data_IF_557033885245
#
_entry.id   IF_557033885245
#
_cell.length_a   1.000
_cell.length_b   1.000
_cell.length_c   1.000
_cell.angle_alpha   90.00
_cell.angle_beta   90.00
_cell.angle_gamma   90.00
#
_symmetry.space_group_name_H-M   'P 1'
#
loop_
_entity.id
_entity.type
_entity.pdbx_description
1 polymer ?
#
# COMPACT_ATOMS: atom_id res chain seq x y z
N UNK A 1 -10.12 5.32 -6.23
CA UNK A 1 -8.57 5.04 -4.84
C UNK A 1 -9.23 3.77 -5.29
N UNK A 2 -10.20 3.26 -3.70
CA UNK A 2 -10.50 1.82 -3.00
C UNK A 2 -10.45 1.01 -4.44
N UNK A 3 -11.02 1.13 -5.58
CA UNK A 3 -11.20 -0.60 -6.24
C UNK A 3 -10.02 -0.77 -6.99
N UNK A 4 -8.83 0.36 -7.11
CA UNK A 4 -7.24 0.33 -7.49
C UNK A 4 -7.04 -0.41 -6.34
N UNK A 5 -6.89 0.35 -5.39
CA UNK A 5 -6.29 -0.53 -4.06
C UNK A 5 -6.72 -1.93 -3.37
N UNK A 6 -8.02 -2.45 -4.03
CA UNK A 6 -8.84 -3.46 -3.46
C UNK A 6 -7.70 -4.53 -4.75
N UNK A 7 -7.99 -4.27 -6.41
CA UNK A 7 -6.74 -5.16 -6.91
C UNK A 7 -5.30 -5.24 -6.53
N UNK A 8 -4.65 -4.42 -6.05
CA UNK A 8 -3.38 -4.70 -5.24
C UNK A 8 -3.23 -5.22 -4.40
N UNK A 9 -4.24 -5.56 -3.28
CA UNK A 9 -3.80 -6.12 -2.06
C UNK A 9 -4.52 -7.75 -2.40
N UNK A 10 -5.72 -7.80 -3.31
CA UNK A 10 -6.56 -9.05 -3.39
C UNK A 10 -5.65 -10.23 -4.07
N UNK A 11 -5.04 -10.21 -4.50
CA UNK A 11 -3.61 -10.92 -4.94
C UNK A 11 -3.00 -12.05 -3.60
N UNK A 12 -2.80 -11.27 -2.50
CA UNK A 12 -2.22 -11.60 -1.35
C UNK A 12 -3.76 -11.53 -0.17
N UNK A 13 -4.28 -11.93 -0.59
CA UNK A 13 -5.36 -12.40 0.05
C UNK A 13 -6.32 -13.35 0.17
N UNK A 14 -5.36 -14.40 0.91
CA UNK A 14 -5.30 -15.69 0.51
C UNK A 14 -5.22 -16.55 1.53
N UNK A 15 -5.80 -17.64 2.23
CA UNK A 15 -5.54 -18.40 3.57
C UNK A 15 -4.52 -19.64 2.50
N UNK A 16 -3.38 -19.67 3.71
CA UNK A 16 -2.48 -21.05 3.73
C UNK A 16 -2.63 -22.19 4.00
N UNK A 17 -2.45 -23.07 2.63
CA UNK A 17 -2.75 -24.39 3.61
C UNK A 17 -1.50 -25.32 3.46
N UNK A 18 -0.79 -25.36 4.14
CA UNK A 18 0.23 -26.59 4.01
C UNK A 18 -0.23 -27.86 3.81
N UNK A 19 0.83 -28.33 2.73
CA UNK A 19 0.42 -30.08 2.27
C UNK A 19 2.24 -30.31 2.18
N UNK A 20 1.83 -31.62 2.98
CA UNK A 20 3.07 -32.54 3.20
C UNK A 20 2.86 -33.05 1.73
N UNK A 21 4.49 -33.13 0.96
CA UNK A 21 4.68 -33.68 -0.50
C UNK A 21 5.86 -34.61 -0.21
N UNK A 22 5.71 -35.86 0.18
CA UNK A 22 7.28 -36.60 -0.29
C UNK A 22 7.46 -36.47 -2.07
N UNK A 23 8.47 -36.04 -2.30
CA UNK A 23 9.05 -36.64 -3.34
C UNK A 23 10.87 -37.47 -3.28
N UNK A 24 10.55 -38.24 -3.78
CA UNK A 24 11.68 -39.50 -3.12
C UNK A 24 11.98 -39.46 -2.40
N UNK A 25 13.18 -39.62 -1.56
CA UNK A 25 13.37 -39.11 0.05
C UNK A 25 13.39 -38.07 0.79
N UNK A 26 13.16 -36.92 -0.14
CA UNK A 26 13.30 -35.72 0.64
C UNK A 26 11.50 -35.23 0.62
N UNK A 27 11.48 -34.85 2.01
CA UNK A 27 9.78 -34.20 2.33
C UNK A 27 10.30 -32.85 1.73
N UNK A 28 9.01 -32.53 1.29
CA UNK A 28 9.02 -31.08 1.00
C UNK A 28 7.54 -30.46 1.35
N UNK A 29 7.47 -28.91 2.39
CA UNK A 29 5.96 -28.15 2.50
C UNK A 29 6.17 -27.95 1.35
N UNK A 30 4.59 -28.48 0.98
CA UNK A 30 4.03 -27.29 -0.32
C UNK A 30 3.09 -26.32 0.27
N UNK A 31 2.78 -24.96 -0.44
CA UNK A 31 1.62 -24.57 -0.02
C UNK A 31 0.59 -24.26 -0.64
N UNK A 32 -0.60 -24.20 -0.69
CA UNK A 32 -1.99 -24.10 -1.54
C UNK A 32 -2.10 -22.74 -1.03
N UNK A 33 -2.37 -21.78 -1.96
CA UNK A 33 -2.61 -20.30 -1.83
C UNK A 33 -4.33 -20.38 -2.14
N UNK A 34 -5.11 -20.72 -1.68
CA UNK A 34 -6.53 -20.82 -1.70
C UNK A 34 -7.20 -19.35 -1.51
N UNK A 35 -8.32 -19.01 -2.57
CA UNK A 35 -8.76 -17.41 -1.96
C UNK A 35 -9.73 -17.56 -0.55
N UNK A 36 -9.34 -16.62 0.27
CA UNK A 36 -9.37 -16.64 1.59
C UNK A 36 -11.23 -16.51 1.47
N UNK A 37 -12.00 -16.82 2.30
CA UNK A 37 -13.39 -16.23 3.01
C UNK A 37 -13.15 -15.14 3.38
N UNK A 38 -12.50 -14.41 3.91
CA UNK A 38 -12.48 -13.32 4.48
C UNK A 38 -12.16 -12.33 3.36
N UNK A 39 -13.09 -10.92 3.51
CA UNK A 39 -13.01 -10.19 2.53
C UNK A 39 -11.74 -9.10 3.06
N UNK A 40 -11.02 -8.22 2.64
CA UNK A 40 -10.61 -6.78 3.09
C UNK A 40 -11.67 -5.41 3.77
N UNK A 41 -11.07 -5.40 4.84
CA UNK A 41 -11.71 -4.31 5.68
C UNK A 41 -11.05 -2.96 5.43
N UNK A 42 -12.38 -2.27 4.61
CA UNK A 42 -11.56 -0.51 4.61
C UNK A 42 -11.94 0.35 5.37
N UNK A 43 -11.68 0.87 6.06
CA UNK A 43 -12.01 2.05 7.03
C UNK A 43 -11.05 3.54 5.73
N UNK A 44 -11.82 4.81 5.98
CA UNK A 44 -11.76 5.54 5.81
C UNK A 44 -11.73 7.14 6.88
N UNK A 45 -10.81 7.81 7.19
CA UNK A 45 -10.61 8.44 8.09
C UNK A 45 -11.11 10.43 7.03
N UNK A 46 -12.00 11.02 8.17
CA UNK A 46 -12.08 12.47 7.43
C UNK A 46 -11.07 13.25 7.66
N UNK A 47 -10.59 12.74 8.52
CA UNK A 47 -9.43 13.91 9.30
C UNK A 47 -7.96 13.47 9.98
N UNK A 48 -7.14 14.16 9.62
CA UNK A 48 -5.56 13.59 10.00
C UNK A 48 -5.16 12.87 8.91
N UNK A 49 -3.66 12.34 8.98
CA UNK A 49 -2.83 12.35 7.90
C UNK A 49 -3.36 10.68 7.46
N UNK A 50 -3.77 10.08 8.04
CA UNK A 50 -3.58 8.48 7.52
C UNK A 50 -5.53 8.92 6.95
N UNK A 51 -5.09 9.01 5.65
CA UNK A 51 -6.80 8.77 4.84
C UNK A 51 -7.46 7.94 4.60
N UNK A 52 -6.94 6.66 4.41
CA UNK A 52 -7.16 5.38 4.24
C UNK A 52 -6.23 4.27 4.62
N UNK A 53 -6.95 2.94 5.51
CA UNK A 53 -6.56 1.70 5.90
C UNK A 53 -7.22 0.59 5.42
N UNK A 54 -6.47 0.27 5.03
CA UNK A 54 -7.15 -1.55 4.12
C UNK A 54 -6.41 -2.27 5.06
N UNK A 55 -7.50 -3.59 5.84
CA UNK A 55 -6.41 -4.69 6.30
C UNK A 55 -6.85 -5.57 5.63
N UNK A 56 -6.52 -6.53 5.83
CA UNK A 56 -7.10 -8.11 5.63
C UNK A 56 -5.94 -8.82 6.95
N UNK A 57 -7.28 -10.05 7.16
CA UNK A 57 -6.09 -11.38 7.98
C UNK A 57 -7.31 -12.43 7.54
N UNK A 58 -6.75 -13.48 6.81
CA UNK A 58 -7.13 -15.01 6.48
C UNK A 58 -7.32 -15.19 8.32
N UNK A 59 -8.14 -16.31 7.86
CA UNK A 59 -8.44 -17.65 9.18
C UNK A 59 -7.30 -18.67 9.34
N UNK A 60 -6.74 -18.91 10.21
CA UNK A 60 -5.46 -19.47 10.71
C UNK A 60 -6.84 -21.66 10.63
N UNK A 61 -5.08 -21.78 9.19
CA UNK A 61 -5.30 -23.22 8.85
C UNK A 61 -4.52 -23.61 9.61
N UNK A 62 -5.61 -25.48 9.91
CA UNK A 62 -4.46 -25.97 10.67
C UNK A 62 -4.60 -27.54 10.08
N UNK A 63 -3.27 -28.22 9.73
CA UNK A 63 -3.25 -29.54 9.62
C UNK A 63 -2.30 -30.33 11.06
N UNK A 64 -3.10 -31.36 10.96
CA UNK A 64 -2.53 -32.25 12.13
C UNK A 64 -2.21 -33.74 11.80
N UNK A 65 -1.69 -34.18 10.65
CA UNK A 65 -1.78 -35.48 10.03
C UNK A 65 -0.38 -35.51 9.00
N UNK A 66 1.07 -35.21 10.04
CA UNK A 66 2.08 -34.89 9.10
C UNK A 66 2.92 -36.09 9.97
N UNK A 67 4.10 -36.75 8.92
CA UNK A 67 4.56 -37.83 9.19
C UNK A 67 6.03 -38.10 10.57
N UNK A 68 6.57 -36.43 10.37
CA UNK A 68 7.23 -36.02 11.10
C UNK A 68 6.79 -34.97 12.53
N UNK A 69 5.88 -34.35 11.83
CA UNK A 69 5.29 -32.93 12.99
C UNK A 69 3.69 -33.68 13.36
N UNK A 70 3.58 -33.05 14.47
CA UNK A 70 2.02 -33.05 15.26
C UNK A 70 1.08 -31.97 14.24
N UNK A 71 1.82 -30.88 14.05
CA UNK A 71 0.91 -30.36 13.52
C UNK A 71 1.83 -28.87 12.55
N UNK A 72 1.19 -28.33 11.79
CA UNK A 72 1.43 -27.37 10.94
C UNK A 72 0.13 -25.63 11.02
N UNK A 73 0.40 -24.71 11.42
CA UNK A 73 -0.72 -24.06 11.63
C UNK A 73 -0.09 -22.49 10.76
N UNK A 74 -0.92 -22.04 9.85
CA UNK A 74 -0.27 -21.06 8.99
C UNK A 74 -1.49 -19.80 9.03
N UNK A 75 -0.86 -18.41 8.60
CA UNK A 75 -2.42 -17.58 8.56
C UNK A 75 -1.90 -16.02 7.83
N UNK A 76 -2.16 -15.51 6.66
CA UNK A 76 -1.89 -14.33 6.14
C UNK A 76 -2.38 -13.40 7.08
N UNK A 77 -1.25 -11.92 6.68
CA UNK A 77 -2.36 -10.75 7.02
C UNK A 77 -1.97 -9.67 5.94
N UNK A 78 -2.44 -8.83 5.70
CA UNK A 78 -1.92 -7.90 4.76
C UNK A 78 -2.47 -6.52 4.60
N UNK A 79 -1.93 -5.51 5.08
CA UNK A 79 -2.66 -4.30 5.26
C UNK A 79 -1.95 -2.66 4.20
N UNK A 80 -2.20 -2.13 3.28
CA UNK A 80 -2.04 -0.72 2.93
C UNK A 80 -2.51 0.32 3.72
N UNK A 81 -1.59 1.36 4.26
CA UNK A 81 -1.89 2.73 4.37
C UNK A 81 -1.60 3.48 3.41
N UNK A 82 -2.61 4.57 3.81
CA UNK A 82 -2.24 5.75 2.80
C UNK A 82 -2.51 6.73 3.52
N UNK A 83 -1.46 7.81 3.43
CA UNK A 83 -1.75 8.85 4.32
C UNK A 83 -0.90 10.14 3.33
N UNK A 84 -1.24 10.83 3.70
CA UNK A 84 -1.38 12.38 3.75
C UNK A 84 -0.09 13.62 3.88
N UNK A 85 0.76 13.83 3.72
CA UNK A 85 2.14 14.73 4.30
C UNK A 85 2.31 15.65 3.38
N UNK A 86 1.79 17.45 3.86
CA UNK A 86 2.28 18.16 2.92
C UNK A 86 1.76 18.05 1.62
N UNK A 87 2.92 18.07 1.09
CA UNK A 87 3.25 17.68 -1.02
C UNK A 87 3.70 16.44 -0.87
N UNK A 88 2.89 15.50 -0.40
CA UNK A 88 3.74 13.68 -0.28
C UNK A 88 2.33 13.10 -0.18
N UNK A 89 1.87 12.14 -1.13
CA UNK A 89 1.21 10.85 -0.76
C UNK A 89 2.02 9.91 -0.23
N UNK A 90 1.91 9.27 0.80
CA UNK A 90 2.56 8.05 1.40
C UNK A 90 1.75 6.98 1.23
N UNK A 91 2.13 5.93 0.82
CA UNK A 91 1.10 4.51 1.15
C UNK A 91 2.29 3.09 1.35
N UNK A 92 2.31 2.97 2.35
CA UNK A 92 2.83 1.70 3.19
C UNK A 92 1.87 0.64 2.51
N UNK A 93 2.54 -0.55 2.38
CA UNK A 93 1.99 -1.95 2.35
C UNK A 93 2.61 -2.78 2.97
N UNK A 94 2.15 -3.46 4.23
CA UNK A 94 2.91 -4.62 4.73
C UNK A 94 1.93 -6.00 4.61
N UNK A 95 2.71 -6.89 4.04
CA UNK A 95 2.64 -8.58 3.89
C UNK A 95 2.96 -9.23 5.11
N UNK A 96 2.19 -10.08 5.74
CA UNK A 96 2.67 -11.03 6.52
C UNK A 96 2.51 -12.54 6.17
N UNK A 97 3.20 -13.38 6.27
CA UNK A 97 2.70 -15.22 6.31
C UNK A 97 3.44 -15.51 7.94
N UNK A 98 2.39 -15.85 8.26
CA UNK A 98 2.72 -16.25 9.65
C UNK A 98 2.79 -17.98 9.80
N UNK A 99 3.65 -18.50 10.28
CA UNK A 99 3.45 -19.90 10.66
C UNK A 99 3.84 -20.76 11.96
N UNK A 100 3.33 -21.84 12.50
CA UNK A 100 3.25 -22.15 14.13
C UNK A 100 3.37 -24.20 13.60
N UNK A 101 4.79 -24.63 14.10
CA UNK A 101 4.58 -26.00 13.97
C UNK A 101 5.01 -26.46 15.25
N UNK A 102 4.24 -27.77 15.56
CA UNK A 102 4.70 -28.47 16.85
C UNK A 102 4.83 -30.27 16.64
N UNK A 103 5.22 -30.25 17.39
CA UNK A 103 5.17 -31.77 17.59
C UNK A 103 5.49 -32.17 19.02
N UNK A 104 4.69 -32.91 19.34
CA UNK A 104 4.87 -32.72 21.41
C UNK A 104 5.71 -34.31 21.63
N UNK A 105 6.64 -34.63 20.50
CA UNK A 105 7.52 -35.45 21.34
C UNK A 105 9.00 -34.59 21.52
N UNK A 106 8.64 -33.16 21.04
CA UNK A 106 9.50 -32.10 21.64
C UNK A 106 9.33 -30.92 22.68
N UNK A 107 10.15 -30.61 23.10
CA UNK A 107 9.55 -29.51 24.40
C UNK A 107 9.27 -28.16 23.25
N UNK A 108 9.26 -27.80 22.64
CA UNK A 108 9.82 -26.61 21.93
C UNK A 108 8.95 -26.31 20.69
N UNK A 109 7.77 -25.68 20.06
CA UNK A 109 7.25 -25.15 19.45
C UNK A 109 8.04 -23.88 18.75
N UNK A 110 7.61 -24.07 17.16
CA UNK A 110 8.44 -23.23 16.30
C UNK A 110 7.37 -22.23 16.03
N UNK A 111 7.28 -20.66 16.07
CA UNK A 111 6.37 -20.16 15.48
C UNK A 111 6.96 -18.39 14.84
N UNK A 112 6.57 -18.04 13.96
CA UNK A 112 7.01 -16.50 13.28
C UNK A 112 6.46 -16.12 12.30
N UNK A 113 6.55 -14.76 11.67
CA UNK A 113 6.78 -14.42 10.72
C UNK A 113 7.69 -15.15 9.34
N UNK A 114 7.23 -15.62 8.43
CA UNK A 114 8.06 -16.47 7.46
C UNK A 114 8.36 -15.63 6.38
N UNK A 115 7.03 -14.82 6.20
CA UNK A 115 7.51 -13.49 5.63
C UNK A 115 6.74 -12.20 6.23
N UNK A 116 7.11 -11.24 6.16
CA UNK A 116 6.89 -10.22 7.26
C UNK A 116 7.68 -8.81 6.10
N UNK A 117 7.13 -8.44 5.24
CA UNK A 117 7.82 -7.00 4.09
C UNK A 117 6.80 -5.93 4.08
N UNK A 118 7.52 -5.38 4.00
CA UNK A 118 7.22 -3.74 4.00
C UNK A 118 7.75 -2.52 2.94
N UNK A 119 7.00 -2.71 1.70
CA UNK A 119 7.41 -1.69 0.91
C UNK A 119 7.15 -0.53 1.26
N UNK A 120 7.40 1.05 1.23
CA UNK A 120 6.44 2.43 1.04
C UNK A 120 7.20 2.66 -0.30
N UNK A 121 5.93 3.80 -0.44
CA UNK A 121 6.20 4.54 -1.85
C UNK A 121 5.38 5.64 -1.91
N UNK A 122 6.18 6.46 -2.09
CA UNK A 122 6.14 7.93 -1.50
C UNK A 122 5.61 8.83 -3.10
N UNK A 123 4.59 9.49 -3.02
CA UNK A 123 4.48 10.00 -4.59
C UNK A 123 4.44 12.21 -3.94
N UNK A 124 5.22 12.10 -4.90
CA UNK A 124 5.21 13.65 -4.79
C UNK A 124 4.08 14.47 -5.72
N UNK A 125 3.54 15.66 -4.82
CA UNK A 125 2.79 16.55 -5.32
C UNK A 125 3.30 17.42 -6.22
N UNK A 126 2.91 17.92 -7.61
CA UNK A 126 3.99 18.97 -7.98
C UNK A 126 2.49 19.76 -8.83
N UNK A 127 3.30 21.30 -9.03
CA UNK A 127 2.78 21.73 -10.23
C UNK A 127 3.73 21.60 -11.12
N UNK A 128 3.33 21.82 -12.69
CA UNK A 128 4.36 21.48 -13.66
C UNK A 128 4.48 22.84 -14.17
N UNK A 129 5.74 23.06 -15.76
CA UNK A 129 5.65 24.13 -16.21
C UNK A 129 4.23 24.53 -16.73
N UNK A 130 2.73 24.45 -16.54
CA UNK A 130 2.14 24.28 -17.37
C UNK A 130 0.93 25.21 -16.35
N UNK A 131 1.70 25.03 -14.77
CA UNK A 131 0.53 25.41 -13.86
C UNK A 131 -0.17 24.25 -13.66
N UNK A 132 -0.35 23.35 -14.23
CA UNK A 132 -1.26 22.15 -13.49
C UNK A 132 -0.70 21.18 -12.62
N UNK A 133 -1.74 20.41 -11.83
CA UNK A 133 -1.68 19.54 -10.61
C UNK A 133 -1.06 18.38 -11.20
N UNK A 134 0.12 17.73 -10.84
CA UNK A 134 0.81 16.89 -11.38
C UNK A 134 1.19 15.44 -9.75
N UNK A 135 1.06 13.96 -10.23
CA UNK A 135 1.56 13.24 -9.62
C UNK A 135 3.05 13.00 -9.84
N UNK A 136 3.86 12.72 -9.09
CA UNK A 136 5.19 12.50 -9.88
C UNK A 136 5.44 10.87 -9.61
N UNK A 137 6.10 10.50 -10.46
CA UNK A 137 6.30 8.50 -10.14
C UNK A 137 7.00 8.51 -9.11
N UNK A 138 6.20 7.13 -8.45
CA UNK A 138 6.87 6.88 -6.64
C UNK A 138 8.26 6.69 -6.95
N UNK A 139 8.63 7.63 -5.48
CA UNK A 139 9.88 7.14 -4.98
C UNK A 139 9.60 5.90 -3.81
N UNK A 140 10.39 4.94 -4.06
CA UNK A 140 10.23 3.90 -3.57
C UNK A 140 11.38 3.71 -2.62
N UNK A 141 11.02 3.29 -1.28
CA UNK A 141 12.07 2.84 -0.28
C UNK A 141 12.78 1.70 -0.62
N UNK A 142 13.62 0.83 -0.26
CA UNK A 142 13.94 -0.43 -0.68
C UNK A 142 13.49 -1.26 0.38
N UNK A 143 12.75 -2.28 0.04
CA UNK A 143 12.25 -3.65 1.00
C UNK A 143 12.57 -3.77 2.22
N UNK A 144 11.41 -3.06 3.16
CA UNK A 144 12.14 -3.94 4.30
C UNK A 144 11.48 -4.90 5.04
N UNK A 145 12.27 -6.07 4.79
CA UNK A 145 12.04 -7.53 5.06
C UNK A 145 12.70 -7.97 6.83
N UNK A 146 11.71 -8.18 7.68
CA UNK A 146 11.36 -8.66 8.85
C UNK A 146 11.00 -9.97 8.93
N UNK A 147 11.30 -10.86 7.81
CA UNK A 147 10.98 -12.12 8.00
C UNK A 147 11.71 -13.14 9.09
N UNK A 148 11.58 -13.98 9.43
CA UNK A 148 11.83 -14.97 10.50
C UNK A 148 12.70 -16.05 10.30
N UNK A 149 13.85 -16.45 10.38
CA UNK A 149 13.75 -18.14 10.38
C UNK A 149 13.32 -18.70 11.42
N UNK A 150 12.68 -19.80 11.14
CA UNK A 150 12.68 -20.43 12.53
C UNK A 150 13.65 -21.72 12.69
N UNK A 151 13.96 -21.75 13.86
CA UNK A 151 15.33 -22.78 14.15
C UNK A 151 14.76 -22.79 15.75
N UNK A 152 14.95 -24.23 15.81
CA UNK A 152 14.92 -25.27 16.99
C UNK A 152 15.79 -26.39 17.21
N UNK A 153 16.31 -26.79 18.22
CA UNK A 153 17.29 -28.07 18.49
C UNK A 153 16.37 -28.90 17.91
N UNK A 154 15.77 -29.19 18.31
CA UNK A 154 14.96 -30.35 18.40
C UNK A 154 13.88 -30.57 16.86
N UNK A 155 14.46 -29.78 15.72
CA UNK A 155 13.36 -29.38 14.73
C UNK A 155 14.83 -29.33 14.01
N UNK A 156 15.90 -30.02 13.83
CA UNK A 156 17.22 -29.79 12.64
C UNK A 156 16.80 -29.90 11.33
N UNK A 157 15.93 -31.36 11.12
CA UNK A 157 15.46 -31.86 9.58
C UNK A 157 14.30 -30.64 9.18
N UNK A 158 13.38 -30.45 10.20
CA UNK A 158 12.10 -29.86 9.51
C UNK A 158 12.63 -28.39 9.48
N UNK A 159 13.50 -27.70 10.44
CA UNK A 159 13.70 -25.91 10.10
C UNK A 159 14.52 -25.93 9.52
N UNK A 160 15.02 -27.00 8.64
CA UNK A 160 16.22 -26.91 7.55
C UNK A 160 14.88 -27.67 5.91
N UNK A 161 13.77 -28.05 6.42
CA UNK A 161 13.20 -27.89 5.04
C UNK A 161 12.57 -26.44 5.34
N UNK A 162 12.02 -26.49 6.20
CA UNK A 162 11.16 -25.06 6.96
C UNK A 162 11.96 -23.42 5.72
N UNK A 163 13.32 -23.47 6.58
CA UNK A 163 13.75 -22.45 6.02
C UNK A 163 14.25 -22.46 4.31
N UNK A 164 14.40 -23.98 4.21
CA UNK A 164 14.34 -24.00 2.30
C UNK A 164 13.11 -23.82 1.53
N UNK A 165 12.08 -24.27 1.97
CA UNK A 165 11.14 -24.22 1.08
C UNK A 165 9.91 -23.52 1.38
N UNK A 166 9.64 -22.76 2.83
CA UNK A 166 9.25 -21.86 2.96
C UNK A 166 9.82 -20.27 2.21
N UNK A 167 10.65 -20.02 2.89
CA UNK A 167 11.53 -18.91 2.52
C UNK A 167 11.48 -18.72 1.25
N UNK A 168 11.66 -19.19 -0.12
CA UNK A 168 11.93 -19.24 -1.12
C UNK A 168 10.55 -19.69 -1.92
N UNK A 169 9.47 -20.60 -1.77
CA UNK A 169 8.66 -20.76 -2.06
C UNK A 169 7.48 -19.58 -1.84
N UNK A 170 7.36 -19.28 -0.29
CA UNK A 170 6.47 -17.94 -0.10
C UNK A 170 6.53 -16.49 -1.06
N UNK A 171 8.06 -16.43 -1.09
CA UNK A 171 8.03 -15.41 -2.99
C UNK A 171 7.83 -15.49 -3.81
N UNK A 172 7.89 -17.00 -3.86
CA UNK A 172 7.20 -17.19 -5.31
C UNK A 172 5.62 -17.06 -5.82
N UNK A 173 4.81 -17.36 -4.51
CA UNK A 173 3.57 -17.68 -4.26
C UNK A 173 2.90 -16.12 -3.82
N UNK A 174 3.40 -15.27 -3.38
CA UNK A 174 3.21 -13.89 -2.79
C UNK A 174 2.63 -13.13 -3.99
N UNK A 175 2.15 -11.99 -4.18
CA UNK A 175 2.36 -11.05 -5.56
C UNK A 175 3.12 -10.03 -5.04
N UNK A 176 4.13 -9.88 -6.48
CA UNK A 176 4.43 -8.32 -5.99
C UNK A 176 4.11 -7.24 -5.47
N UNK A 177 4.92 -6.77 -4.36
CA UNK A 177 4.18 -5.63 -3.72
C UNK A 177 5.09 -4.53 -4.50
N UNK A 178 4.05 -3.95 -5.82
CA UNK A 178 4.36 -2.82 -6.53
C UNK A 178 3.56 -1.26 -6.14
N UNK A 179 4.17 -0.43 -6.36
CA UNK A 179 3.40 0.68 -6.17
C UNK A 179 2.50 0.69 -7.11
N UNK A 180 1.30 1.24 -6.25
CA UNK A 180 0.34 1.29 -6.74
C UNK A 180 -0.11 2.68 -7.69
N UNK A 181 -0.61 3.43 -8.58
CA UNK A 181 -0.60 4.14 -9.81
C UNK A 181 -1.64 4.85 -8.94
N UNK A 182 -1.26 6.51 -8.47
CA UNK A 182 -2.16 7.55 -7.97
C UNK A 182 -2.47 8.64 -8.72
N UNK A 183 -2.81 7.72 -10.03
CA UNK A 183 -3.79 8.62 -11.47
C UNK A 183 -4.71 9.31 -11.17
N UNK A 184 -5.55 9.13 -10.04
CA UNK A 184 -6.85 9.67 -9.80
C UNK A 184 -6.60 11.31 -9.53
N UNK A 185 -5.19 11.68 -8.69
CA UNK A 185 -4.81 12.58 -8.41
C UNK A 185 -4.73 13.52 -9.67
N UNK A 186 -4.06 13.20 -10.66
CA UNK A 186 -4.01 14.01 -11.84
C UNK A 186 -5.69 14.77 -12.86
N UNK A 187 -6.17 14.12 -12.04
CA UNK A 187 -7.85 14.41 -12.87
C UNK A 187 -8.63 15.33 -11.74
N UNK A 188 -8.11 16.24 -11.24
CA UNK A 188 -8.36 17.04 -10.40
C UNK A 188 -8.59 18.66 -11.53
N UNK A 189 -9.86 18.77 -11.97
CA UNK A 189 -10.18 19.49 -13.20
C UNK A 189 -10.29 20.88 -12.03
N UNK A 190 -9.95 22.29 -12.12
CA UNK A 190 -9.98 23.20 -11.60
C UNK A 190 -11.04 24.11 -12.43
N UNK A 191 -12.09 24.35 -12.39
CA UNK A 191 -13.06 25.14 -13.25
C UNK A 191 -12.48 26.30 -13.55
N UNK A 192 -12.22 26.80 -14.69
CA UNK A 192 -11.30 27.79 -15.15
C UNK A 192 -9.43 27.20 -15.45
N UNK A 193 -9.42 26.14 -15.45
CA UNK A 193 -8.15 25.57 -16.04
C UNK A 193 -7.05 26.10 -16.78
N UNK A 194 -7.94 26.79 -17.58
CA UNK A 194 -6.94 27.90 -18.57
C UNK A 194 -6.91 29.57 -17.55
N UNK A 195 -7.45 29.80 -16.61
CA UNK A 195 -7.33 31.25 -16.18
C UNK A 195 -6.53 31.15 -15.19
N UNK A 196 -6.42 30.28 -14.69
CA UNK A 196 -5.30 30.25 -13.55
C UNK A 196 -4.59 28.47 -13.72
N UNK A 197 -2.86 29.09 -12.60
CA UNK A 197 -1.71 28.94 -12.84
C UNK A 197 -1.69 28.05 -11.40
N UNK A 198 -1.36 27.42 -11.04
CA UNK A 198 -1.43 26.38 -9.63
C UNK A 198 0.39 26.77 -8.90
N UNK A 199 -0.01 27.16 -7.59
CA UNK A 199 1.63 27.34 -7.52
C UNK A 199 1.58 26.70 -5.86
N UNK A 200 2.63 26.08 -5.64
CA UNK A 200 2.88 25.68 -4.14
C UNK A 200 1.56 24.37 -3.67
N UNK A 201 1.03 23.78 -4.59
CA UNK A 201 0.00 22.71 -4.21
C UNK A 201 0.75 21.61 -3.16
N UNK A 202 -0.07 21.04 -2.35
CA UNK A 202 -0.22 20.28 -1.34
C UNK A 202 -1.29 20.23 -0.27
N UNK A 203 -1.00 18.93 0.66
CA UNK A 203 -2.31 18.53 0.97
C UNK A 203 -2.57 19.07 2.69
N UNK A 204 -3.70 19.90 2.93
CA UNK A 204 -3.78 20.26 4.21
C UNK A 204 -3.96 19.03 5.33
N UNK A 205 -4.06 19.63 6.69
CA UNK A 205 -3.79 18.35 7.79
C UNK A 205 -5.82 17.62 7.49
N UNK A 206 -6.70 18.13 7.05
CA UNK A 206 -7.97 17.70 6.65
C UNK A 206 -7.91 17.11 5.10
N UNK A 207 -7.16 16.94 4.79
CA UNK A 207 -6.89 16.31 3.07
C UNK A 207 -7.64 17.01 2.15
N UNK A 208 -7.60 18.30 2.53
CA UNK A 208 -7.97 19.21 1.58
C UNK A 208 -6.52 19.37 0.68
N UNK A 209 -7.24 19.61 -1.36
CA UNK A 209 -6.06 20.28 -1.50
C UNK A 209 -5.66 21.66 -1.55
N UNK A 210 -4.56 22.32 -0.85
CA UNK A 210 -4.37 23.76 -0.94
C UNK A 210 -3.17 24.30 -2.16
N UNK A 211 -3.54 25.01 -2.75
CA UNK A 211 -2.64 25.55 -3.79
C UNK A 211 -2.98 27.01 -3.82
N UNK A 212 -2.04 28.04 -4.07
CA UNK A 212 -1.90 29.42 -4.46
C UNK A 212 -2.59 29.42 -5.81
N UNK A 213 -3.18 30.04 -6.50
CA UNK A 213 -3.85 30.45 -7.74
C UNK A 213 -2.90 31.71 -7.90
N UNK A 214 -2.46 31.97 -9.16
CA UNK A 214 -2.80 33.18 -10.28
C UNK A 214 -3.45 32.81 -11.44
N UNK A 215 -3.62 34.53 -11.90
CA UNK A 215 -3.99 34.31 -13.16
C UNK A 215 -2.97 34.00 -14.43
N UNK A 216 -3.30 33.22 -14.90
CA UNK A 216 -2.64 32.79 -16.51
C UNK A 216 -2.91 34.10 -17.06
N UNK A 217 -1.31 34.96 -17.31
CA UNK A 217 -1.66 36.28 -17.93
C UNK A 217 -2.32 35.87 -19.40
N UNK A 218 -3.07 36.27 -19.65
CA UNK A 218 -3.95 36.23 -21.00
C UNK A 218 -3.89 37.40 -22.44
N UNK A 219 -1.98 37.79 -21.54
CA UNK A 219 -1.45 39.01 -22.94
C UNK A 219 -0.71 38.19 -23.64
N UNK A 220 -0.68 36.89 -24.11
CA UNK A 220 0.10 36.14 -24.88
C UNK A 220 -1.13 35.47 -25.80
N UNK A 221 -2.41 35.89 -25.62
CA UNK A 221 -3.37 35.32 -26.69
C UNK A 221 -3.71 36.96 -27.92
N UNK A 222 -2.79 36.88 -28.51
CA UNK A 222 -2.76 37.94 -29.83
C UNK A 222 -2.70 40.12 -29.05
N UNK A 223 -1.47 40.14 -29.61
CA UNK A 223 -1.08 41.33 -30.28
C UNK A 223 -2.60 42.40 -30.87
N UNK A 224 -3.42 42.56 -29.98
CA UNK A 224 -4.82 43.81 -30.38
C UNK A 224 -6.35 44.27 -29.79
N UNK A 225 -5.98 43.63 -28.63
CA UNK A 225 -7.34 44.22 -27.88
C UNK A 225 -7.45 44.86 -26.75
N UNK A 226 -6.71 45.92 -26.66
CA UNK A 226 -7.05 46.96 -25.48
C UNK A 226 -8.24 46.76 -25.03
N UNK A 227 -7.78 45.78 -23.31
CA UNK A 227 -8.98 45.47 -22.58
C UNK A 227 -8.70 46.97 -21.34
N UNK A 228 -9.71 48.04 -21.58
CA UNK A 228 -10.22 48.92 -20.73
C UNK A 228 -11.03 48.21 -19.60
N UNK A 229 -9.88 47.96 -18.57
CA UNK A 229 -10.68 47.93 -17.53
C UNK A 229 -11.25 49.36 -16.51
N UNK A 230 -12.81 49.05 -16.44
CA UNK A 230 -13.70 49.94 -16.19
C UNK A 230 -13.08 50.23 -14.38
N UNK A 231 -12.38 51.97 -14.64
CA UNK A 231 -12.20 52.22 -13.02
C UNK A 231 -13.54 52.04 -12.31
N UNK A 232 -13.82 51.17 -11.54
CA UNK A 232 -14.74 51.84 -10.50
C UNK A 232 -14.32 52.06 -9.42
N UNK A 233 -14.68 53.99 -9.59
CA UNK A 233 -14.77 54.77 -8.60
C UNK A 233 -15.67 54.70 -7.83
N UNK A 234 -15.50 54.44 -6.37
CA UNK A 234 -16.44 54.33 -5.17
C UNK A 234 -16.84 55.50 -5.32
N UNK A 235 -18.54 55.79 -4.81
CA UNK A 235 -18.87 57.52 -4.56
C UNK A 235 -18.44 57.73 -3.31
N UNK A 236 -18.13 59.07 -3.11
CA UNK A 236 -17.33 59.79 -2.04
C UNK A 236 -18.76 59.55 -1.02
N UNK A 237 -18.01 58.99 0.20
CA UNK A 237 -19.42 59.34 1.55
C UNK A 237 -19.74 60.74 1.65
N UNK A 238 -21.12 60.98 1.44
CA UNK A 238 -21.55 62.27 1.90
C UNK A 238 -21.73 62.05 3.32
N UNK A 239 -21.17 63.16 4.23
CA UNK A 239 -20.68 63.17 5.72
C UNK A 239 -22.49 63.69 5.95
N UNK A 240 -23.19 63.55 6.59
CA UNK A 240 -24.55 64.30 7.41
C UNK A 240 -23.82 65.04 8.49
#
# INVERSE_FOLDING_TARGET
MIPLLKTHILPNCFEPKPEWRTFDFHGTIYWKSDPAASTPTITTTPDGTVVLTLKFQSGEYTDKKWTHLDGVSAKTSSSINVSFTGKAILISQRFVFWSHVWKSALREELSGNLADWTPNSTYDIAVNAKGKLEVRPPKTDPLIDSSLVLTGSGYLEVATIIKRDVSDQVKLQVAPLEPIPVTFAQNFVFPGGNTFILKDSGLSAYQDLVSHITYADLLSIGDGLEFTVPRVTLPEKNTI
#
